data_IF_702691696672
#
_entry.id   IF_702691696672
#
_cell.length_a   1.000
_cell.length_b   1.000
_cell.length_c   1.000
_cell.angle_alpha   90.00
_cell.angle_beta   90.00
_cell.angle_gamma   90.00
#
_symmetry.space_group_name_H-M   'P 1'
#
loop_
_entity.id
_entity.type
_entity.pdbx_description
1 polymer ?
#
# COMPACT_ATOMS: atom_id res chain seq x y z
N UNK A 1 10.52 11.78 -8.60
CA UNK A 1 11.36 12.23 -9.39
C UNK A 1 11.35 13.59 -10.21
N UNK A 2 12.74 14.34 -10.07
CA UNK A 2 12.39 15.20 -10.38
C UNK A 2 12.20 15.29 -12.00
N UNK A 3 11.61 16.69 -12.65
CA UNK A 3 10.81 16.59 -13.55
C UNK A 3 11.54 16.24 -14.82
N UNK A 4 12.82 16.47 -14.88
CA UNK A 4 13.87 16.70 -16.30
C UNK A 4 13.91 15.45 -16.24
N UNK A 5 13.91 14.25 -15.33
CA UNK A 5 13.72 12.83 -15.31
C UNK A 5 12.85 12.06 -15.46
N UNK A 6 11.70 12.92 -15.51
CA UNK A 6 10.03 12.37 -15.99
C UNK A 6 9.87 10.91 -16.54
N UNK A 7 10.43 11.30 -17.97
CA UNK A 7 10.39 10.15 -19.16
C UNK A 7 11.68 9.24 -18.87
N UNK A 8 12.24 8.43 -18.22
CA UNK A 8 13.45 7.28 -17.47
C UNK A 8 12.47 6.66 -18.03
N UNK A 9 11.41 6.21 -18.00
CA UNK A 9 9.89 5.26 -18.24
C UNK A 9 8.99 5.75 -18.67
N UNK A 10 8.32 5.30 -19.46
CA UNK A 10 6.73 5.72 -20.56
C UNK A 10 5.58 4.58 -19.34
N UNK A 11 5.92 3.70 -18.75
CA UNK A 11 4.68 2.98 -18.53
C UNK A 11 5.11 2.42 -17.03
N UNK A 12 4.62 1.98 -16.09
CA UNK A 12 4.63 1.42 -14.71
C UNK A 12 5.47 0.48 -14.71
N UNK A 13 6.13 0.29 -13.86
CA UNK A 13 7.35 -0.97 -14.03
C UNK A 13 7.18 -1.58 -12.60
N UNK A 14 6.68 -2.76 -12.34
CA UNK A 14 6.70 -3.21 -11.20
C UNK A 14 7.66 -4.51 -11.05
N UNK A 15 8.35 -4.74 -9.61
CA UNK A 15 8.85 -6.23 -9.40
C UNK A 15 8.25 -7.37 -9.79
N UNK A 16 8.72 -8.50 -10.37
CA UNK A 16 8.01 -9.66 -10.33
C UNK A 16 7.38 -9.94 -9.09
N UNK A 17 5.59 -10.53 -9.13
CA UNK A 17 5.55 -10.53 -7.69
C UNK A 17 6.20 -12.26 -7.39
N UNK A 18 5.84 -11.51 -5.95
CA UNK A 18 6.87 -12.61 -5.05
C UNK A 18 5.72 -13.58 -4.30
N UNK A 19 5.59 -15.09 -4.31
CA UNK A 19 5.11 -16.08 -3.57
C UNK A 19 5.22 -15.54 -2.04
N UNK A 20 4.41 -14.95 -0.88
CA UNK A 20 4.55 -14.61 -0.03
C UNK A 20 4.80 -13.74 0.68
N UNK A 21 5.18 -12.22 -0.36
CA UNK A 21 6.02 -11.07 -0.22
C UNK A 21 4.71 -10.24 0.46
N UNK A 22 4.00 -10.78 0.97
CA UNK A 22 2.79 -10.14 2.03
C UNK A 22 2.71 -8.53 1.55
N UNK A 23 2.32 -7.60 2.20
CA UNK A 23 1.31 -6.34 1.92
C UNK A 23 2.17 -5.20 0.72
N UNK A 24 3.91 -5.34 0.67
CA UNK A 24 4.34 -4.94 -0.82
C UNK A 24 4.68 -5.40 -2.14
N UNK A 25 4.26 -4.41 -3.05
CA UNK A 25 4.60 -4.83 -4.10
C UNK A 25 5.83 -4.68 -4.37
N UNK A 26 7.14 -3.95 -3.42
CA UNK A 26 8.73 -3.39 -3.43
C UNK A 26 8.46 -2.21 -4.20
N UNK A 27 9.80 -1.23 -3.98
CA UNK A 27 9.84 0.31 -5.25
C UNK A 27 9.59 -0.44 -6.65
N UNK A 28 8.45 0.52 -7.38
CA UNK A 28 8.27 0.52 -8.41
C UNK A 28 8.13 1.81 -9.08
N UNK A 29 8.12 2.24 -10.25
CA UNK A 29 7.97 3.22 -11.07
C UNK A 29 6.19 3.49 -11.27
N UNK A 30 5.64 4.39 -11.24
CA UNK A 30 4.32 4.85 -11.75
C UNK A 30 4.12 6.35 -12.44
N UNK A 31 4.12 6.34 -13.87
CA UNK A 31 4.30 7.57 -14.67
C UNK A 31 2.67 8.16 -13.90
N UNK A 32 2.52 9.50 -13.48
CA UNK A 32 1.67 10.65 -13.31
C UNK A 32 0.77 10.82 -14.48
N UNK A 33 -0.80 10.90 -14.69
CA UNK A 33 -1.47 11.53 -16.16
C UNK A 33 -2.12 12.81 -15.50
N UNK A 34 -2.36 13.12 -14.31
CA UNK A 34 -3.17 14.19 -14.09
C UNK A 34 -2.71 15.23 -13.66
N UNK A 35 -3.17 16.19 -14.28
CA UNK A 35 -3.17 17.93 -14.14
C UNK A 35 -3.03 18.43 -12.59
N UNK A 36 -3.51 17.72 -11.87
CA UNK A 36 -3.35 17.96 -10.00
C UNK A 36 -2.20 18.06 -9.60
N UNK A 37 -1.28 16.83 -10.17
CA UNK A 37 -0.22 16.38 -9.52
C UNK A 37 1.18 16.66 -10.54
N UNK A 38 0.97 17.35 -11.71
CA UNK A 38 1.94 17.43 -12.97
C UNK A 38 2.31 16.37 -13.68
N UNK A 39 2.83 15.99 -14.58
CA UNK A 39 3.38 14.76 -15.47
C UNK A 39 4.76 14.35 -14.74
N UNK A 40 4.93 13.28 -13.58
CA UNK A 40 5.64 13.59 -13.07
C UNK A 40 5.97 11.65 -13.04
N UNK A 41 7.55 11.38 -12.42
CA UNK A 41 7.53 9.71 -12.24
C UNK A 41 7.41 9.36 -10.98
N UNK A 42 6.45 9.05 -10.37
CA UNK A 42 6.68 8.73 -9.11
C UNK A 42 8.06 7.72 -8.84
N UNK A 43 8.33 7.56 -7.62
CA UNK A 43 9.41 6.29 -7.43
C UNK A 43 9.13 5.66 -5.66
N UNK A 44 8.70 4.10 -5.57
CA UNK A 44 7.92 3.97 -4.50
C UNK A 44 5.96 3.43 -5.11
N UNK A 45 5.61 3.03 -3.72
CA UNK A 45 6.00 3.48 -2.38
C UNK A 45 7.02 2.61 -1.80
N UNK A 46 7.66 2.73 -0.87
CA UNK A 46 8.02 1.74 -0.39
C UNK A 46 7.10 1.27 0.70
N UNK A 47 7.05 -0.27 1.51
CA UNK A 47 5.61 -0.77 2.09
C UNK A 47 6.03 -0.83 3.75
N UNK A 48 6.68 0.34 4.78
CA UNK A 48 6.77 0.32 5.82
C UNK A 48 5.47 -0.09 6.40
N UNK A 49 5.56 -0.58 8.00
CA UNK A 49 4.66 -0.30 9.01
C UNK A 49 4.19 1.05 9.17
N UNK A 50 3.35 1.68 9.32
CA UNK A 50 2.81 3.03 9.96
C UNK A 50 2.55 2.94 10.97
N UNK A 51 2.82 4.21 11.84
CA UNK A 51 2.81 4.43 13.08
C UNK A 51 1.64 4.95 13.64
N UNK A 52 1.03 5.69 12.78
CA UNK A 52 -0.34 6.70 12.83
C UNK A 52 -1.41 5.80 11.39
N UNK A 53 -2.67 6.17 11.94
CA UNK A 53 -3.42 5.85 11.08
C UNK A 53 -3.46 7.23 9.72
N UNK A 54 -3.38 8.17 10.28
CA UNK A 54 -3.50 8.92 9.82
C UNK A 54 -1.61 10.00 9.41
N UNK A 55 -1.17 9.05 8.93
CA UNK A 55 0.44 9.69 8.93
C UNK A 55 0.68 10.14 7.92
N UNK A 56 0.49 11.49 6.95
CA UNK A 56 0.89 11.66 6.09
C UNK A 56 2.33 12.54 5.70
N UNK A 57 2.98 12.52 6.78
CA UNK A 57 4.22 12.68 6.80
C UNK A 57 5.18 11.62 7.52
N UNK A 58 6.53 11.36 7.21
CA UNK A 58 7.19 10.67 7.69
C UNK A 58 7.52 10.60 9.14
N UNK A 59 7.34 11.71 9.56
CA UNK A 59 7.45 11.96 11.03
C UNK A 59 6.15 11.98 12.22
N UNK A 60 4.67 11.17 11.45
CA UNK A 60 3.72 11.57 12.08
C UNK A 60 4.00 9.89 12.51
N UNK A 61 3.27 10.16 14.27
CA UNK A 61 3.73 9.19 14.99
C UNK A 61 2.18 9.04 15.92
N UNK A 62 1.42 7.94 16.53
CA UNK A 62 0.85 8.73 17.44
C UNK A 62 0.98 7.50 18.66
N UNK A 63 1.01 7.64 19.64
CA UNK A 63 1.26 6.81 20.94
C UNK A 63 -0.07 6.00 20.92
N UNK A 64 -0.87 6.18 20.77
CA UNK A 64 -2.49 5.23 20.66
C UNK A 64 -2.41 4.71 19.71
N UNK A 65 -1.57 4.63 18.60
CA UNK A 65 -1.98 3.79 17.62
C UNK A 65 -0.72 3.10 17.52
N UNK A 66 0.28 3.31 17.90
CA UNK A 66 1.25 2.36 18.29
C UNK A 66 0.24 1.40 19.51
N UNK A 67 -0.07 1.77 20.43
CA UNK A 67 -0.81 1.09 21.46
C UNK A 67 -1.33 0.28 20.94
N UNK A 68 -2.34 0.73 20.00
CA UNK A 68 -3.59 -0.13 18.91
C UNK A 68 -3.01 -0.94 18.22
N UNK A 69 -1.67 -1.06 17.39
CA UNK A 69 -0.76 -1.90 16.85
C UNK A 69 -0.65 -3.27 17.67
N UNK A 70 0.06 -2.35 18.73
CA UNK A 70 1.21 -3.54 19.80
C UNK A 70 -0.30 -4.64 20.65
N UNK A 71 -1.18 -3.81 19.99
CA UNK A 71 -2.53 -4.80 21.47
C UNK A 71 -3.46 -5.39 19.90
N UNK A 72 -2.86 -5.50 18.84
CA UNK A 72 -3.42 -6.08 17.43
C UNK A 72 -2.90 -7.43 17.33
N UNK A 73 -3.42 -8.51 18.10
CA UNK A 73 -2.77 -10.32 17.51
C UNK A 73 -2.45 -10.30 15.92
N UNK A 74 -3.30 -9.68 15.37
CA UNK A 74 -3.03 -10.34 13.64
C UNK A 74 -1.78 -9.72 13.25
N UNK A 75 -1.89 -8.70 13.43
CA UNK A 75 -0.53 -7.37 13.18
C UNK A 75 0.74 -8.00 13.48
N UNK A 76 0.56 -7.97 15.38
CA UNK A 76 2.12 -8.74 15.74
C UNK A 76 2.21 -10.16 15.31
N UNK A 77 1.16 -10.92 15.06
CA UNK A 77 1.60 -12.00 14.24
C UNK A 77 2.48 -12.55 12.93
N UNK A 78 1.47 -11.48 12.45
CA UNK A 78 2.52 -10.72 11.03
C UNK A 78 3.80 -10.54 11.39
N UNK A 79 3.98 -9.59 11.81
CA UNK A 79 5.33 -9.28 12.48
C UNK A 79 6.24 -10.23 12.94
N UNK A 80 5.49 -11.12 13.38
CA UNK A 80 6.70 -11.87 14.34
C UNK A 80 6.83 -13.12 13.10
N UNK A 81 6.27 -13.98 12.09
CA UNK A 81 6.38 -14.69 11.60
C UNK A 81 7.51 -13.68 10.18
N UNK A 82 7.35 -12.53 10.00
CA UNK A 82 7.88 -11.99 9.18
C UNK A 82 8.76 -10.64 9.22
N UNK A 83 10.08 -10.81 10.33
CA UNK A 83 10.37 -10.21 11.10
C UNK A 83 11.72 -9.49 10.26
N UNK A 84 12.08 -10.29 9.12
CA UNK A 84 13.32 -10.42 8.37
C UNK A 84 12.44 -9.15 7.47
N UNK A 85 11.43 -9.85 6.87
CA UNK A 85 10.54 -8.78 5.69
C UNK A 85 10.60 -7.24 6.40
N UNK A 86 9.92 -7.24 8.08
CA UNK A 86 9.11 -6.02 8.61
C UNK A 86 10.91 -5.29 8.70
N UNK A 87 11.77 -5.79 9.60
CA UNK A 87 13.07 -4.94 9.14
C UNK A 87 13.45 -4.61 8.25
N UNK A 88 13.32 -5.48 6.71
CA UNK A 88 14.03 -5.04 5.77
C UNK A 88 12.83 -3.63 5.53
N UNK A 89 12.01 -3.90 5.51
CA UNK A 89 11.14 -2.26 4.83
C UNK A 89 10.86 -1.12 5.32
N UNK A 90 11.38 -1.23 7.12
CA UNK A 90 11.52 -0.08 7.91
C UNK A 90 13.01 0.56 7.74
N UNK A 91 13.86 -0.43 7.28
CA UNK A 91 15.51 -0.04 6.90
C UNK A 91 15.42 0.56 5.49
N UNK A 92 14.41 0.10 4.08
CA UNK A 92 14.47 0.70 3.22
C UNK A 92 13.62 2.01 3.48
N UNK A 93 12.60 1.99 3.90
CA UNK A 93 11.89 3.42 4.60
C UNK A 93 12.51 4.62 4.82
N UNK A 94 13.34 4.19 5.92
CA UNK A 94 14.63 5.31 6.53
C UNK A 94 15.50 5.59 6.07
N UNK A 95 16.12 5.14 5.09
CA UNK A 95 17.47 4.77 4.05
C UNK A 95 17.03 5.22 2.74
N UNK A 96 17.54 6.45 2.16
CA UNK A 96 17.60 6.80 0.93
C UNK A 96 17.99 5.96 0.34
N UNK A 97 19.59 6.12 0.64
CA UNK A 97 20.14 4.64 0.08
C UNK A 97 19.93 3.49 -0.44
N UNK A 98 18.68 2.64 0.18
CA UNK A 98 18.50 1.31 0.42
C UNK A 98 17.27 1.29 -0.73
N UNK A 99 16.53 2.22 -0.16
CA UNK A 99 15.51 2.39 -1.42
C UNK A 99 15.85 2.48 -2.42
N UNK A 100 16.80 3.54 -3.12
CA UNK A 100 17.16 3.80 -4.41
C UNK A 100 18.48 2.27 -4.73
N UNK A 101 18.50 1.88 -3.88
CA UNK A 101 19.35 0.62 -4.38
C UNK A 101 18.13 -0.64 -4.77
N UNK A 102 16.92 -0.72 -4.55
CA UNK A 102 15.82 -1.72 -4.78
C UNK A 102 15.42 -1.03 -6.48
N UNK A 103 15.39 0.44 -6.33
CA UNK A 103 14.91 1.45 -7.23
C UNK A 103 15.71 0.47 -8.36
N UNK A 104 17.16 0.72 -7.94
CA UNK A 104 18.17 0.34 -9.17
C UNK A 104 18.07 -0.85 -9.51
N UNK A 105 17.70 -2.35 -9.46
CA UNK A 105 17.25 -3.71 -9.81
C UNK A 105 16.79 -3.48 -11.09
N UNK A 106 15.33 -2.43 -10.91
CA UNK A 106 14.84 -2.53 -12.21
C UNK A 106 15.23 -1.32 -13.41
N UNK A 107 15.68 -0.33 -12.66
CA UNK A 107 16.44 0.87 -13.80
C UNK A 107 17.63 1.25 -13.08
N UNK A 108 18.81 0.45 -13.17
CA UNK A 108 20.46 0.62 -13.07
C UNK A 108 20.82 1.83 -13.09
N UNK A 109 20.22 2.43 -14.21
CA UNK A 109 20.94 4.05 -14.31
C UNK A 109 20.62 4.86 -13.78
N UNK A 110 19.47 5.00 -12.61
CA UNK A 110 18.76 5.95 -11.87
C UNK A 110 20.09 6.55 -10.88
N UNK A 111 20.60 7.69 -10.55
CA UNK A 111 21.02 8.27 -9.36
C UNK A 111 20.38 8.38 -8.39
N UNK A 112 21.07 9.14 -7.27
CA UNK A 112 20.28 10.30 -5.74
C UNK A 112 20.16 11.34 -6.36
N UNK A 113 20.65 11.70 -7.35
CA UNK A 113 20.37 13.36 -7.77
C UNK A 113 19.06 13.41 -8.58
N UNK A 114 19.03 12.38 -9.37
CA UNK A 114 17.62 12.19 -10.22
C UNK A 114 15.98 12.48 -9.14
N UNK A 115 15.93 12.10 -7.94
CA UNK A 115 15.18 12.28 -7.23
C UNK A 115 14.92 13.24 -6.17
N UNK A 116 14.03 13.49 -5.58
CA UNK A 116 13.02 14.68 -4.69
C UNK A 116 12.35 13.64 -3.85
N UNK A 117 12.00 14.44 -2.54
CA UNK A 117 10.78 13.81 -2.11
C UNK A 117 9.69 13.59 -2.33
N UNK A 118 9.08 12.99 -2.12
CA UNK A 118 7.25 12.58 -2.53
C UNK A 118 6.60 12.58 -1.13
N UNK A 119 5.14 12.40 -1.64
CA UNK A 119 4.41 12.46 -0.31
C UNK A 119 4.54 10.79 0.04
N UNK A 120 3.86 11.29 1.83
CA UNK A 120 3.66 9.83 2.33
C UNK A 120 2.11 9.56 1.88
N UNK A 121 1.62 8.02 1.84
CA UNK A 121 0.03 8.12 1.89
C UNK A 121 0.25 6.68 2.62
N UNK A 122 -0.95 6.32 3.63
CA UNK A 122 -1.34 5.12 4.31
C UNK A 122 -1.86 4.03 3.85
N UNK A 123 -2.04 2.89 3.63
CA UNK A 123 -2.55 1.51 3.02
C UNK A 123 -3.26 0.99 4.22
N UNK A 124 -4.50 1.09 4.74
CA UNK A 124 -5.22 0.18 5.57
C UNK A 124 -4.81 -1.25 5.14
N UNK A 125 -4.26 -2.61 5.84
CA UNK A 125 -3.96 -3.94 5.55
C UNK A 125 -4.82 -4.82 6.64
N UNK A 126 -5.48 -5.08 5.99
CA UNK A 126 -6.33 -6.66 7.43
C UNK A 126 -5.11 -7.50 7.08
N UNK A 127 -5.75 -7.91 8.92
CA UNK A 127 -4.31 -9.34 9.52
C UNK A 127 -5.33 -10.15 9.59
N UNK A 128 -5.85 -11.22 9.79
CA UNK A 128 -6.35 -12.52 9.99
C UNK A 128 -5.53 -12.87 11.61
N UNK A 129 -6.68 -12.84 12.73
CA UNK A 129 -6.64 -13.23 14.31
C UNK A 129 -6.06 -14.64 14.37
N UNK A 130 -5.92 -15.03 13.30
CA UNK A 130 -6.13 -16.52 13.31
C UNK A 130 -4.41 -16.98 13.16
N UNK A 131 -3.93 -16.47 12.30
CA UNK A 131 -2.70 -16.65 11.32
C UNK A 131 -1.38 -15.76 11.51
N UNK A 132 -1.78 -14.77 11.55
CA UNK A 132 -1.27 -12.97 11.09
C UNK A 132 -1.00 -12.92 9.69
N UNK A 133 -1.97 -13.91 8.78
CA UNK A 133 -1.92 -14.02 7.02
C UNK A 133 -2.35 -12.20 6.57
N UNK A 134 -1.58 -11.40 5.55
CA UNK A 134 -2.65 -10.85 5.03
C UNK A 134 -3.84 -11.41 4.19
N UNK A 135 -4.70 -10.52 4.82
CA UNK A 135 -5.96 -10.71 4.06
C UNK A 135 -5.77 -9.93 2.50
N UNK A 136 -6.20 -11.06 1.80
CA UNK A 136 -6.34 -10.13 -0.26
C UNK A 136 -6.75 -10.14 -0.47
N UNK A 137 -8.30 -10.06 0.12
CA UNK A 137 -9.78 -9.95 -0.37
C UNK A 137 -10.53 -9.13 0.67
N UNK A 138 -11.75 -9.21 -0.06
CA UNK A 138 -12.30 -8.02 0.62
C UNK A 138 -13.05 -8.77 1.73
N UNK A 139 -13.00 -7.93 2.78
CA UNK A 139 -13.77 -8.39 4.27
C UNK A 139 -14.85 -7.66 3.82
N UNK A 140 -16.61 -7.83 3.17
CA UNK A 140 -17.54 -7.25 3.56
C UNK A 140 -18.11 -7.67 4.63
N UNK A 141 -18.49 -6.64 5.94
CA UNK A 141 -19.50 -6.51 6.61
C UNK A 141 -20.72 -5.94 6.34
N UNK A 142 -21.64 -7.13 5.96
CA UNK A 142 -23.10 -6.94 5.12
C UNK A 142 -24.50 -6.58 6.18
N UNK A 143 -25.02 -5.84 5.99
CA UNK A 143 -26.27 -5.74 6.28
C UNK A 143 -26.41 -4.83 8.11
N UNK A 144 -24.78 -4.49 7.90
CA UNK A 144 -24.48 -3.49 9.40
C UNK A 144 -25.91 -2.36 9.89
N UNK A 145 -25.58 -2.00 10.89
CA UNK A 145 -26.44 -1.09 11.48
C UNK A 145 -27.69 -1.00 11.27
N UNK A 146 -28.84 -2.12 11.01
CA UNK A 146 -30.22 -2.72 10.92
C UNK A 146 -29.77 -2.59 9.33
N UNK A 147 -29.13 -3.08 9.30
CA UNK A 147 -29.39 -3.88 7.39
C UNK A 147 -29.11 -2.50 6.11
N UNK A 148 -28.55 -1.53 6.76
CA UNK A 148 -28.70 0.09 6.26
C UNK A 148 -27.46 -0.34 5.38
N UNK A 149 -26.00 -0.87 6.24
CA UNK A 149 -24.75 -0.62 6.14
C UNK A 149 -24.06 -1.60 5.44
N UNK A 150 -23.11 -1.43 4.39
CA UNK A 150 -22.02 -2.36 3.93
C UNK A 150 -20.87 -1.97 4.16
N UNK A 151 -20.00 -2.49 5.01
CA UNK A 151 -18.77 -1.85 5.45
C UNK A 151 -18.00 -2.79 4.23
N UNK A 152 -17.40 -2.35 3.12
CA UNK A 152 -15.95 -2.17 2.48
C UNK A 152 -15.19 -2.29 3.36
N UNK A 153 -14.15 -3.32 3.35
CA UNK A 153 -13.01 -3.27 4.57
C UNK A 153 -12.17 -4.23 3.44
N UNK A 154 -10.95 -3.67 3.30
CA UNK A 154 -9.85 -4.47 2.95
C UNK A 154 -9.82 -4.29 1.39
N UNK A 155 -9.34 -4.29 0.71
CA UNK A 155 -9.34 -4.09 -1.00
C UNK A 155 -8.22 -4.80 -1.39
N UNK A 156 -8.75 -5.69 -2.10
CA UNK A 156 -7.18 -6.46 -2.95
C UNK A 156 -6.42 -6.17 -3.45
N UNK A 157 -5.39 -6.19 -3.80
CA UNK A 157 -4.09 -5.60 -4.94
C UNK A 157 -3.90 -6.26 -5.76
N UNK A 158 -3.83 -5.61 -7.08
CA UNK A 158 -3.80 -4.52 -6.74
C UNK A 158 -4.71 -3.87 -6.85
N UNK A 159 -5.56 -2.66 -6.08
CA UNK A 159 -6.67 -2.09 -6.31
C UNK A 159 -6.73 -0.80 -7.42
N UNK A 160 -6.04 -0.39 -7.57
CA UNK A 160 -6.10 0.82 -8.36
C UNK A 160 -6.51 0.43 -10.20
N UNK A 161 -5.54 -0.47 -10.11
CA UNK A 161 -5.44 -1.18 -11.91
C UNK A 161 -7.15 -2.12 -11.86
N UNK A 162 -7.45 -3.15 -10.88
CA UNK A 162 -8.46 -3.53 -10.70
C UNK A 162 -10.05 -2.64 -10.13
N UNK A 163 -9.59 -1.75 -10.29
CA UNK A 163 -10.82 -0.39 -9.90
C UNK A 163 -12.16 -1.17 -9.99
N UNK A 164 -12.39 -1.83 -11.67
CA UNK A 164 -13.81 -1.57 -12.13
C UNK A 164 -14.25 -2.75 -11.82
N UNK A 165 -13.62 -4.43 -11.81
CA UNK A 165 -14.10 -5.46 -11.67
C UNK A 165 -14.06 -5.44 -9.75
N UNK A 166 -13.57 -4.85 -8.94
CA UNK A 166 -13.93 -4.50 -7.72
C UNK A 166 -15.12 -3.89 -7.27
N UNK A 167 -15.08 -3.00 -8.14
CA UNK A 167 -16.38 -2.23 -8.35
C UNK A 167 -18.27 -3.23 -8.35
N UNK A 168 -17.80 -3.90 -9.15
CA UNK A 168 -18.76 -4.88 -9.96
C UNK A 168 -18.92 -5.41 -8.78
N UNK A 169 -17.70 -6.00 -8.39
CA UNK A 169 -18.08 -7.27 -6.77
C UNK A 169 -19.12 -6.36 -5.80
N UNK A 170 -18.28 -5.18 -5.23
CA UNK A 170 -19.07 -4.65 -4.40
C UNK A 170 -20.85 -3.68 -4.47
N UNK A 171 -21.00 -3.57 -6.21
CA UNK A 171 -22.53 -2.77 -6.54
C UNK A 171 -22.72 -4.57 -6.68
N UNK A 172 -22.90 -5.69 -7.13
CA UNK A 172 -23.53 -6.39 -6.48
C UNK A 172 -24.01 -6.94 -5.49
N UNK A 173 -22.92 -7.66 -4.66
CA UNK A 173 -23.36 -7.05 -3.07
C UNK A 173 -24.03 -6.37 -2.64
N UNK A 174 -24.14 -5.11 -3.09
CA UNK A 174 -24.74 -3.97 -2.36
C UNK A 174 -26.45 -4.08 -3.01
N UNK A 175 -26.86 -4.64 -4.32
CA UNK A 175 -27.85 -5.23 -4.91
C UNK A 175 -28.27 -5.96 -4.16
N UNK A 176 -27.60 -7.17 -4.00
CA UNK A 176 -28.35 -7.85 -3.25
C UNK A 176 -28.72 -7.78 -1.74
N UNK A 177 -28.05 -6.74 -0.76
CA UNK A 177 -28.29 -6.42 0.08
C UNK A 177 -29.29 -5.55 0.59
N UNK A 178 -29.97 -4.47 -0.57
CA UNK A 178 -30.49 -3.24 -0.36
C UNK A 178 -31.55 -3.38 -1.86
N UNK A 179 -31.77 -4.34 -2.65
CA UNK A 179 -32.75 -4.31 -3.60
C UNK A 179 -32.66 -3.02 -4.41
N UNK A 180 -31.03 -2.67 -4.59
CA UNK A 180 -30.99 -1.37 -5.47
C UNK A 180 -31.21 -2.14 -6.95
N UNK A 181 -31.72 -1.15 -7.81
CA UNK A 181 -31.89 -1.40 -8.99
C UNK A 181 -30.88 -0.38 -10.00
#
# INVERSE_FOLDING_TARGET
>A
MKAEYKDIVTANVYPAPKVGAGIAVGVHFTPTVNERRGEQMIVGPGSSICLDREAYKASDFSVKELMRLTGNVGAMKFVASNLGLSISEAYRDLSKTAFLNEARKLIPTITDDMVEESFVGVMGTAFSHIDGKVINEFEFDRKAMDGLVLHVRNTPSPACTASFALAEDIASTAAADFAWE
#
